data_IF_397529652274
#
_entry.id   IF_397529652274
#
_cell.length_a   1.000
_cell.length_b   1.000
_cell.length_c   1.000
_cell.angle_alpha   90.00
_cell.angle_beta   90.00
_cell.angle_gamma   90.00
#
_symmetry.space_group_name_H-M   'P 1'
#
loop_
_entity.id
_entity.type
_entity.pdbx_description
1 polymer ?
#
# COMPACT_ATOMS: atom_id res chain seq x y z
N UNK A 1 4.82 -7.37 -3.24
CA UNK A 1 3.66 -7.60 -2.37
C UNK A 1 2.47 -7.00 -2.36
N UNK A 2 1.44 -7.68 -1.77
CA UNK A 2 -0.07 -7.65 -2.07
C UNK A 2 -0.59 -7.71 -0.52
N UNK A 3 -1.26 -6.47 -0.56
CA UNK A 3 -2.41 -6.82 1.08
C UNK A 3 -3.12 -7.68 0.52
N UNK A 4 -3.90 -8.62 0.74
CA UNK A 4 -4.97 -9.81 0.20
C UNK A 4 -5.96 -10.15 1.53
N UNK A 5 -5.89 -9.26 2.54
CA UNK A 5 -6.72 -9.00 3.62
C UNK A 5 -6.16 -8.38 4.93
N UNK A 6 -7.27 -7.90 5.73
CA UNK A 6 -7.77 -6.64 7.16
C UNK A 6 -8.01 -7.10 7.56
N UNK A 7 -7.76 -7.47 9.18
CA UNK A 7 -8.81 -7.11 10.59
C UNK A 7 -9.16 -5.94 10.91
N UNK A 8 -10.53 -5.82 10.94
CA UNK A 8 -11.23 -4.72 11.67
C UNK A 8 -11.30 -5.27 12.98
N UNK A 9 -11.64 -4.36 13.85
CA UNK A 9 -11.67 -3.64 15.20
C UNK A 9 -13.20 -3.72 15.31
N UNK A 10 -13.84 -3.44 16.26
CA UNK A 10 -15.28 -3.80 16.76
C UNK A 10 -15.67 -2.19 16.10
N UNK A 11 -15.21 -1.30 16.01
CA UNK A 11 -15.34 0.16 15.14
C UNK A 11 -14.94 0.52 14.00
N UNK A 12 -14.38 -0.76 13.57
CA UNK A 12 -14.11 -0.72 11.79
C UNK A 12 -12.97 -0.08 11.73
N UNK A 13 -11.87 0.19 12.65
CA UNK A 13 -10.18 0.76 12.32
C UNK A 13 -9.80 -0.77 12.05
N UNK A 14 -8.77 -0.68 10.73
CA UNK A 14 -7.96 -1.50 10.43
C UNK A 14 -7.02 -1.75 11.80
N UNK A 15 -6.24 -3.42 12.06
CA UNK A 15 -5.74 -3.31 13.26
C UNK A 15 -4.60 -3.89 12.53
N UNK A 16 -4.36 -5.15 11.93
CA UNK A 16 -3.34 -5.61 10.50
C UNK A 16 -4.13 -6.41 9.89
N UNK A 17 -3.16 -6.12 8.48
CA UNK A 17 -3.24 -6.80 7.53
C UNK A 17 -2.43 -8.16 7.33
N UNK A 18 -2.82 -8.73 6.07
CA UNK A 18 -2.63 -9.75 5.80
C UNK A 18 -1.66 -9.68 4.07
N UNK A 19 -0.69 -9.99 4.19
CA UNK A 19 0.54 -9.38 3.14
C UNK A 19 1.08 -10.57 2.45
N UNK A 20 0.98 -10.91 0.97
CA UNK A 20 0.98 -11.96 -0.18
C UNK A 20 2.42 -11.29 -0.29
N UNK A 21 3.67 -12.22 -0.51
CA UNK A 21 5.02 -11.79 -0.98
C UNK A 21 5.40 -12.50 -2.21
N UNK A 22 5.74 -12.98 -2.99
CA UNK A 22 6.58 -13.41 -3.86
C UNK A 22 7.89 -14.47 -3.58
N UNK A 23 7.97 -14.48 -2.43
CA UNK A 23 9.57 -14.85 -2.50
C UNK A 23 9.37 -16.80 -1.78
N UNK A 24 8.30 -17.35 -2.74
CA UNK A 24 7.90 -18.81 -2.13
C UNK A 24 7.48 -18.88 -0.87
N UNK A 25 7.00 -19.99 -0.55
CA UNK A 25 6.05 -20.56 0.43
C UNK A 25 6.85 -21.06 1.59
N UNK A 26 7.88 -21.03 1.50
CA UNK A 26 8.72 -21.21 2.63
C UNK A 26 9.15 -20.48 3.79
N UNK A 27 9.00 -18.33 2.95
CA UNK A 27 9.25 -17.61 3.77
C UNK A 27 8.04 -17.19 4.66
N UNK A 28 7.99 -16.75 5.76
CA UNK A 28 7.31 -16.33 6.41
C UNK A 28 6.08 -17.64 7.03
N UNK A 29 4.48 -17.39 7.23
CA UNK A 29 3.48 -18.18 7.25
C UNK A 29 2.99 -18.56 5.52
N UNK A 30 3.80 -19.85 4.96
CA UNK A 30 3.08 -20.32 3.79
C UNK A 30 3.23 -18.83 2.64
N UNK A 31 4.47 -17.90 2.61
CA UNK A 31 4.64 -16.58 1.52
C UNK A 31 3.61 -15.69 2.33
N UNK A 32 3.29 -15.63 3.88
CA UNK A 32 2.02 -13.93 4.08
C UNK A 32 2.87 -13.97 4.98
N UNK A 33 3.00 -12.82 5.21
CA UNK A 33 2.92 -11.55 6.63
C UNK A 33 2.12 -11.37 6.95
N UNK A 34 1.92 -10.92 8.56
CA UNK A 34 1.16 -10.00 9.08
C UNK A 34 1.68 -8.72 8.77
N UNK A 35 1.20 -7.57 8.44
CA UNK A 35 1.69 -6.15 9.14
C UNK A 35 0.98 -5.70 10.02
N UNK A 36 1.35 -4.95 10.86
CA UNK A 36 0.30 -4.03 11.91
C UNK A 36 -0.34 -2.88 11.19
N UNK A 37 -1.22 -2.39 11.63
CA UNK A 37 -1.35 -0.83 11.19
C UNK A 37 -0.92 0.33 11.07
N UNK A 38 0.26 0.27 12.69
CA UNK A 38 0.92 1.32 12.97
C UNK A 38 2.03 1.12 11.82
N UNK A 39 2.60 -0.18 11.28
CA UNK A 39 3.61 -0.26 10.39
C UNK A 39 3.67 -0.24 9.32
N UNK A 40 1.77 -0.37 9.02
CA UNK A 40 1.35 0.45 7.46
C UNK A 40 1.80 1.92 7.29
N UNK A 41 1.41 2.83 8.69
CA UNK A 41 1.68 4.00 8.33
C UNK A 41 3.02 4.35 8.39
N UNK A 42 4.21 3.84 9.62
CA UNK A 42 5.11 4.79 9.30
C UNK A 42 6.50 3.99 7.65
N UNK A 43 5.70 2.78 6.87
CA UNK A 43 6.85 2.09 6.79
C UNK A 43 6.33 2.04 4.98
N UNK A 44 5.23 2.30 4.70
CA UNK A 44 4.15 2.22 3.46
C UNK A 44 3.95 3.87 2.85
N UNK A 45 4.54 3.54 1.71
CA UNK A 45 4.82 4.60 1.07
C UNK A 45 3.29 4.73 -0.03
N UNK A 46 3.26 3.83 -0.40
CA UNK A 46 2.08 3.49 -1.81
C UNK A 46 1.60 2.46 -1.79
N UNK A 47 0.15 2.60 -2.17
CA UNK A 47 -0.52 1.83 -2.42
C UNK A 47 -1.64 1.96 -3.98
N UNK A 48 -1.78 0.67 -4.81
CA UNK A 48 -2.57 1.03 -5.84
C UNK A 48 -3.75 0.62 -5.41
N UNK A 49 -5.17 1.99 -5.80
CA UNK A 49 -6.55 1.46 -5.90
C UNK A 49 -6.99 1.09 -7.60
N UNK A 50 -8.02 0.87 -7.55
CA UNK A 50 -9.13 1.29 -8.52
C UNK A 50 -9.70 2.51 -8.65
N UNK A 51 -9.72 3.25 -9.74
CA UNK A 51 -9.89 4.60 -10.13
C UNK A 51 -11.42 4.64 -9.41
N UNK A 52 -12.51 4.18 -9.60
CA UNK A 52 -13.59 4.30 -9.07
C UNK A 52 -13.91 4.14 -7.77
N UNK A 53 -12.72 3.76 -7.06
CA UNK A 53 -12.47 3.75 -5.46
C UNK A 53 -11.75 4.76 -4.81
N UNK A 54 -11.27 5.77 -6.14
CA UNK A 54 -11.03 6.70 -5.37
C UNK A 54 -12.06 7.73 -5.28
N UNK A 55 -11.27 8.99 -4.27
CA UNK A 55 -12.51 10.15 -3.91
C UNK A 55 -12.28 11.03 -5.20
N UNK A 56 -13.42 11.30 -5.87
CA UNK A 56 -13.00 12.30 -7.09
C UNK A 56 -11.85 13.58 -7.10
N UNK A 57 -11.81 14.00 -5.65
CA UNK A 57 -10.85 14.85 -6.01
C UNK A 57 -9.07 14.26 -6.01
N UNK A 58 -9.25 13.77 -5.50
CA UNK A 58 -8.11 12.97 -5.81
C UNK A 58 -7.75 12.41 -7.34
N UNK A 59 -9.13 11.54 -7.98
CA UNK A 59 -9.00 12.05 -9.74
C UNK A 59 -8.51 12.57 -10.06
N UNK A 60 -9.30 13.97 -9.63
CA UNK A 60 -8.68 15.53 -10.56
C UNK A 60 -7.17 15.90 -10.22
N UNK A 61 -6.74 15.46 -8.86
CA UNK A 61 -5.47 16.10 -8.90
C UNK A 61 -4.44 15.10 -10.02
N UNK A 62 -4.99 13.74 -9.99
CA UNK A 62 -3.85 12.74 -11.38
C UNK A 62 -4.45 13.37 -12.59
N UNK A 63 -5.76 13.38 -12.56
CA UNK A 63 -5.70 13.85 -14.19
C UNK A 63 -5.29 15.31 -14.47
N UNK A 64 -5.31 16.44 -13.72
CA UNK A 64 -5.02 17.48 -13.61
C UNK A 64 -3.45 17.70 -14.19
N UNK A 65 -2.53 17.04 -14.73
CA UNK A 65 -1.60 16.90 -15.31
C UNK A 65 -0.31 17.72 -15.00
N UNK A 66 -0.20 18.01 -14.14
CA UNK A 66 0.87 18.94 -13.32
C UNK A 66 1.74 18.92 -12.26
N UNK A 67 2.26 17.85 -12.60
CA UNK A 67 3.39 16.65 -11.23
C UNK A 67 4.23 17.79 -10.71
N UNK A 68 4.64 17.51 -9.96
CA UNK A 68 6.11 17.93 -9.07
C UNK A 68 7.15 17.14 -10.14
N UNK A 69 7.90 17.85 -10.62
CA UNK A 69 9.14 17.21 -11.05
C UNK A 69 10.10 16.78 -10.03
N UNK A 70 10.36 15.55 -9.43
CA UNK A 70 12.05 15.11 -8.28
C UNK A 70 12.90 15.07 -9.40
N UNK A 71 13.68 15.46 -8.51
CA UNK A 71 15.52 15.09 -9.46
C UNK A 71 15.34 13.33 -8.97
N UNK A 72 16.30 12.56 -10.21
CA UNK A 72 15.95 11.46 -10.49
C UNK A 72 16.51 9.89 -9.27
N UNK A 73 17.33 10.70 -8.07
CA UNK A 73 17.63 10.51 -6.71
C UNK A 73 17.23 10.43 -5.84
N UNK A 74 15.51 10.51 -6.16
CA UNK A 74 14.59 10.98 -5.08
C UNK A 74 14.02 9.73 -4.36
N UNK A 75 13.95 9.76 -3.23
CA UNK A 75 13.54 8.11 -2.25
C UNK A 75 12.44 7.44 -2.92
N UNK A 76 12.09 8.24 -3.34
CA UNK A 76 10.23 7.90 -3.83
C UNK A 76 10.20 7.10 -5.01
N UNK A 77 11.29 6.54 -5.64
CA UNK A 77 11.71 6.21 -6.73
C UNK A 77 10.96 4.64 -7.01
N UNK A 78 12.19 3.57 -8.11
CA UNK A 78 12.12 2.25 -8.37
C UNK A 78 12.01 1.30 -6.83
N UNK A 79 10.80 0.65 -6.99
CA UNK A 79 10.30 -0.97 -5.98
C UNK A 79 11.69 -2.27 -6.66
N UNK A 80 11.73 -2.62 -5.63
CA UNK A 80 12.26 -3.70 -5.91
C UNK A 80 11.78 -5.02 -5.44
#
# INVERSE_FOLDING_TARGET
MVISGVHLDKQGNPVRYRIENSWGDVNGDKGYYVMTDRWFDEYVFQVVVPRQLASRDLVKVLDGGNPVVLPAWDPMGALA
#
